data_IF_231173511252
#
_entry.id   IF_231173511252
#
_cell.length_a   1.000
_cell.length_b   1.000
_cell.length_c   1.000
_cell.angle_alpha   90.00
_cell.angle_beta   90.00
_cell.angle_gamma   90.00
#
_symmetry.space_group_name_H-M   'P 1'
#
loop_
_entity.id
_entity.type
_entity.pdbx_description
1 polymer ?
#
# COMPACT_ATOMS: atom_id res chain seq x y z
N UNK A 1 -28.76 -19.06 4.13
CA UNK A 1 -28.30 -17.84 2.93
C UNK A 1 -27.21 -17.60 2.88
N UNK A 2 -25.93 -18.20 2.43
CA UNK A 2 -24.36 -17.17 2.51
C UNK A 2 -24.18 -15.44 2.34
N UNK A 3 -23.73 -15.41 3.48
CA UNK A 3 -23.69 -13.57 3.17
C UNK A 3 -22.59 -13.34 2.43
N UNK A 4 -23.59 -12.06 1.12
CA UNK A 4 -22.72 -11.52 0.09
C UNK A 4 -21.50 -11.19 0.99
N UNK A 5 -21.09 -10.87 1.72
CA UNK A 5 -20.04 -10.59 2.12
C UNK A 5 -18.56 -11.70 1.99
N UNK A 6 -18.80 -13.38 2.13
CA UNK A 6 -18.09 -14.05 2.25
C UNK A 6 -18.03 -14.55 1.04
N UNK A 7 -19.15 -13.85 -0.34
CA UNK A 7 -18.56 -14.19 -1.86
C UNK A 7 -17.52 -12.89 -1.94
N UNK A 8 -17.59 -11.88 -1.53
CA UNK A 8 -16.78 -10.47 -1.61
C UNK A 8 -15.17 -11.30 -1.22
N UNK A 9 -15.12 -11.60 -0.26
CA UNK A 9 -13.89 -12.33 0.30
C UNK A 9 -13.43 -13.65 -0.18
N UNK A 10 -13.93 -14.41 -0.79
CA UNK A 10 -13.63 -15.54 -1.58
C UNK A 10 -12.73 -14.86 -3.54
N UNK A 11 -13.53 -13.48 -3.45
CA UNK A 11 -13.28 -13.25 -5.26
C UNK A 11 -11.78 -12.40 -4.40
N UNK A 12 -11.59 -11.44 -3.75
CA UNK A 12 -10.50 -11.18 -3.29
C UNK A 12 -9.37 -11.79 -3.00
N UNK A 13 -9.51 -13.10 -2.11
CA UNK A 13 -8.61 -14.08 -2.02
C UNK A 13 -8.09 -14.75 -3.23
N UNK A 14 -8.87 -14.70 -4.43
CA UNK A 14 -8.26 -15.57 -5.50
C UNK A 14 -7.07 -14.46 -6.35
N UNK A 15 -6.92 -13.09 -6.01
CA UNK A 15 -5.99 -12.33 -6.68
C UNK A 15 -4.87 -11.99 -5.27
N UNK A 16 -4.94 -12.73 -4.57
CA UNK A 16 -4.07 -12.27 -3.02
C UNK A 16 -2.93 -13.35 -2.72
N UNK A 17 -3.26 -14.31 -3.27
CA UNK A 17 -2.76 -15.93 -3.35
C UNK A 17 -1.40 -15.36 -4.23
N UNK A 18 -0.06 -15.14 -3.47
CA UNK A 18 1.42 -15.43 -4.62
C UNK A 18 1.39 -16.67 -4.53
N UNK A 19 1.47 -17.04 -5.95
CA UNK A 19 1.68 -18.81 -6.00
C UNK A 19 3.52 -18.80 -5.51
N UNK A 20 3.51 -18.89 -4.43
CA UNK A 20 5.00 -19.90 -4.00
C UNK A 20 5.53 -20.91 -4.51
N UNK A 21 5.94 -20.59 -6.29
CA UNK A 21 6.61 -21.54 -6.78
C UNK A 21 7.87 -21.01 -7.46
N UNK A 22 9.18 -21.56 -5.97
CA UNK A 22 10.04 -21.39 -6.56
C UNK A 22 10.35 -22.19 -7.50
N UNK A 23 10.78 -21.92 -8.67
CA UNK A 23 11.57 -21.92 -9.93
C UNK A 23 11.56 -21.49 -11.16
N UNK A 24 12.57 -21.12 -11.49
CA UNK A 24 12.87 -20.69 -13.14
C UNK A 24 11.65 -21.45 -13.79
N UNK A 25 11.24 -20.70 -14.50
CA UNK A 25 10.70 -20.73 -15.84
C UNK A 25 9.88 -19.24 -16.80
N UNK A 26 10.19 -19.99 -17.97
CA UNK A 26 9.43 -18.67 -18.92
C UNK A 26 8.44 -18.79 -19.65
N UNK A 27 7.41 -17.98 -19.20
CA UNK A 27 6.40 -17.91 -20.12
C UNK A 27 5.77 -16.46 -19.94
N UNK A 28 5.94 -15.53 -21.07
CA UNK A 28 5.19 -14.20 -21.46
C UNK A 28 3.47 -13.59 -20.86
N UNK A 29 2.97 -13.67 -19.61
CA UNK A 29 1.87 -12.52 -19.30
C UNK A 29 1.67 -12.06 -18.23
N UNK A 30 2.85 -10.64 -17.82
CA UNK A 30 2.66 -10.02 -17.09
C UNK A 30 1.90 -9.75 -15.73
N UNK A 31 2.71 -10.69 -14.88
CA UNK A 31 2.41 -9.83 -12.95
C UNK A 31 3.16 -9.04 -12.90
N UNK A 32 2.76 -7.69 -12.96
CA UNK A 32 3.35 -6.27 -12.35
C UNK A 32 4.35 -6.44 -11.08
N UNK A 33 5.43 -6.30 -10.92
CA UNK A 33 6.11 -6.64 -9.73
C UNK A 33 5.63 -5.87 -8.24
N UNK A 34 5.08 -6.22 -7.68
CA UNK A 34 4.31 -5.79 -5.87
C UNK A 34 5.83 -5.53 -5.35
N UNK A 35 6.13 -4.09 -4.65
CA UNK A 35 7.16 -4.20 -3.73
C UNK A 35 6.48 -4.15 -2.63
N UNK A 36 6.53 -5.41 -1.51
CA UNK A 36 6.14 -4.60 -0.20
C UNK A 36 7.30 -4.50 0.83
N UNK A 37 7.31 -3.71 1.35
CA UNK A 37 8.11 -3.26 2.54
C UNK A 37 8.25 -4.22 3.62
N UNK A 38 9.86 -4.56 3.98
CA UNK A 38 9.64 -5.68 5.12
C UNK A 38 9.12 -5.41 6.62
N UNK A 39 8.68 -4.62 6.79
CA UNK A 39 7.69 -4.18 8.26
C UNK A 39 6.67 -4.44 8.03
N UNK A 40 5.85 -4.87 6.48
CA UNK A 40 4.46 -5.33 6.43
C UNK A 40 4.35 -6.41 5.68
N UNK A 41 5.85 -6.49 5.13
CA UNK A 41 6.01 -8.43 4.88
C UNK A 41 5.95 -9.50 6.24
N UNK A 42 6.63 -9.00 7.44
CA UNK A 42 6.88 -9.70 8.28
C UNK A 42 5.30 -9.63 9.27
N UNK A 43 4.95 -8.54 9.03
CA UNK A 43 3.64 -8.28 9.94
C UNK A 43 2.40 -9.80 9.35
N UNK A 44 2.47 -9.26 7.74
CA UNK A 44 1.39 -10.33 7.51
C UNK A 44 1.88 -11.93 7.62
N UNK A 45 3.22 -11.87 7.58
CA UNK A 45 3.68 -13.83 8.06
C UNK A 45 3.13 -13.63 9.02
N UNK A 46 3.71 -13.01 10.01
CA UNK A 46 3.04 -12.92 11.29
C UNK A 46 1.87 -13.16 11.93
N UNK A 47 1.24 -12.98 11.12
CA UNK A 47 -0.52 -12.95 11.15
C UNK A 47 -0.79 -11.66 11.75
N UNK A 48 0.43 -10.98 11.96
CA UNK A 48 -0.54 -9.34 12.56
C UNK A 48 -1.46 -8.63 12.01
N UNK A 49 -2.03 -7.78 12.26
CA UNK A 49 -2.48 -6.55 11.88
C UNK A 49 -2.23 -5.66 11.15
N UNK A 50 -3.00 -5.44 9.82
CA UNK A 50 -1.91 -4.46 8.83
C UNK A 50 -3.28 -3.60 8.21
N UNK A 51 -3.01 -2.18 8.63
CA UNK A 51 -4.05 -1.29 7.51
C UNK A 51 -3.62 -0.50 6.79
N UNK A 52 -4.24 -0.95 5.33
CA UNK A 52 -3.81 -0.12 4.43
C UNK A 52 -4.03 1.49 4.46
N UNK A 53 -3.70 2.23 4.00
CA UNK A 53 -3.78 3.95 4.21
C UNK A 53 -3.46 4.38 2.85
N UNK A 54 -4.68 5.09 2.05
CA UNK A 54 -4.73 5.59 0.86
C UNK A 54 -3.95 6.96 0.55
N UNK A 55 -2.81 6.98 -0.41
CA UNK A 55 -2.05 7.43 -0.47
C UNK A 55 -2.53 9.19 -1.09
N UNK A 56 -4.11 9.19 -1.56
CA UNK A 56 -4.88 10.25 -2.01
C UNK A 56 -5.91 11.42 -1.19
N UNK A 57 -5.89 11.12 -0.03
CA UNK A 57 -6.49 12.09 0.97
C UNK A 57 -5.07 12.57 1.56
N UNK A 58 -4.04 11.93 1.82
CA UNK A 58 -3.16 12.81 1.89
C UNK A 58 -2.16 13.54 0.71
N UNK A 59 -2.43 13.53 -0.17
CA UNK A 59 -1.40 13.75 -1.02
C UNK A 59 -2.34 15.26 -2.27
N UNK A 60 -3.56 15.14 -2.08
CA UNK A 60 -4.72 16.51 -2.37
C UNK A 60 -5.93 16.86 -1.72
N UNK A 61 -5.77 16.22 -0.33
CA UNK A 61 -7.01 16.36 -0.09
C UNK A 61 -6.54 17.59 0.99
N UNK A 62 -4.98 18.09 1.53
CA UNK A 62 -4.29 19.46 2.11
C UNK A 62 -2.65 19.66 1.60
N UNK A 63 -2.71 20.84 1.36
CA UNK A 63 -1.54 21.34 1.15
C UNK A 63 0.08 20.93 2.28
N UNK A 64 0.77 20.75 1.29
CA UNK A 64 2.31 20.67 2.56
C UNK A 64 2.18 22.07 3.58
N UNK A 65 2.38 21.78 4.41
CA UNK A 65 3.16 20.89 5.61
C UNK A 65 2.02 19.54 5.92
N UNK A 66 0.64 20.29 6.10
CA UNK A 66 -0.33 19.85 6.98
C UNK A 66 -0.68 17.97 6.35
N UNK A 67 -0.36 17.80 5.19
CA UNK A 67 -0.71 16.59 4.40
C UNK A 67 0.30 15.35 5.27
N UNK A 68 1.61 16.18 5.29
CA UNK A 68 2.66 15.41 5.90
C UNK A 68 2.30 14.77 7.49
N UNK A 69 2.28 15.67 7.94
CA UNK A 69 1.49 16.09 9.69
C UNK A 69 0.20 14.66 9.37
N UNK A 70 -0.92 15.07 8.74
CA UNK A 70 -1.82 14.34 9.16
C UNK A 70 -1.48 13.23 8.99
N UNK A 71 -0.65 12.45 8.04
CA UNK A 71 0.06 11.17 7.54
C UNK A 71 0.81 10.58 8.93
N UNK A 72 1.67 11.43 9.37
CA UNK A 72 2.30 10.91 10.78
C UNK A 72 1.21 10.44 11.87
N UNK A 73 0.00 11.27 11.78
CA UNK A 73 -0.78 11.26 13.07
C UNK A 73 -1.81 10.32 12.83
N UNK A 74 -1.88 9.46 11.07
CA UNK A 74 -2.92 8.50 11.28
C UNK A 74 -2.04 7.19 11.60
N UNK A 75 -0.91 7.17 10.85
CA UNK A 75 0.11 6.21 10.90
C UNK A 75 0.50 6.11 12.54
N UNK A 76 0.51 6.90 13.19
CA UNK A 76 0.78 6.85 14.50
C UNK A 76 -0.46 6.21 15.70
N UNK A 77 -1.69 6.90 15.05
CA UNK A 77 -2.87 5.92 15.30
C UNK A 77 -2.62 4.52 15.32
N UNK A 78 -2.51 4.48 14.10
CA UNK A 78 -2.35 2.27 13.52
C UNK A 78 -1.31 1.83 14.61
N UNK A 79 -0.48 2.49 14.66
CA UNK A 79 0.75 1.69 15.64
C UNK A 79 0.26 1.54 17.44
N UNK A 80 -0.42 3.11 17.32
CA UNK A 80 -0.84 2.79 18.88
C UNK A 80 -2.07 1.42 18.91
N UNK A 81 -2.75 1.64 17.89
CA UNK A 81 -4.35 0.55 18.30
C UNK A 81 -3.09 -0.64 17.81
N UNK A 82 -2.11 -1.52 18.02
CA UNK A 82 -1.29 -2.46 17.44
C UNK A 82 -1.11 -2.81 16.21
N UNK A 83 -1.68 -2.36 15.36
CA UNK A 83 -1.71 -2.38 13.79
C UNK A 83 -0.48 -1.89 13.12
N UNK A 84 0.07 -2.72 12.32
CA UNK A 84 1.06 -2.00 11.64
C UNK A 84 0.11 -1.44 10.07
N UNK A 85 0.58 -0.01 9.83
CA UNK A 85 0.52 0.93 8.65
C UNK A 85 1.17 0.18 7.22
N UNK A 86 0.07 0.52 6.53
CA UNK A 86 0.31 0.04 5.08
C UNK A 86 0.44 1.41 4.17
N UNK A 87 0.68 2.36 3.89
CA UNK A 87 0.73 2.94 2.71
C UNK A 87 1.12 2.72 1.64
N UNK A 88 -0.32 2.64 0.80
CA UNK A 88 -0.09 1.94 -0.79
C UNK A 88 0.40 3.26 -1.58
N UNK A 89 1.34 3.37 -2.60
CA UNK A 89 1.10 4.46 -3.95
C UNK A 89 1.71 3.57 -4.71
N UNK A 90 1.51 3.99 -6.11
CA UNK A 90 2.08 3.25 -7.32
C UNK A 90 3.33 4.86 -8.05
N UNK A 91 4.91 4.16 -7.84
CA UNK A 91 5.58 4.39 -7.96
C UNK A 91 6.56 4.05 -9.38
N UNK A 92 6.77 4.79 -10.46
CA UNK A 92 7.19 5.01 -11.28
C UNK A 92 6.73 3.17 -12.17
N UNK A 93 5.32 3.20 -11.93
CA UNK A 93 4.18 2.22 -12.41
C UNK A 93 3.95 1.26 -11.27
N UNK A 94 5.24 0.85 -10.54
CA UNK A 94 5.28 -0.34 -9.91
C UNK A 94 4.61 -0.06 -8.42
N UNK A 95 3.60 -0.78 -8.35
CA UNK A 95 2.61 -0.71 -6.90
C UNK A 95 3.70 -1.11 -5.55
N UNK A 96 3.92 -0.08 -4.50
CA UNK A 96 4.27 -0.33 -3.39
C UNK A 96 3.69 -0.26 -2.05
N UNK A 97 3.75 -0.80 -1.12
CA UNK A 97 3.00 -1.14 -0.04
C UNK A 97 4.32 -0.73 1.24
N UNK A 98 3.70 -0.10 2.19
CA UNK A 98 4.37 0.87 2.87
C UNK A 98 5.65 1.52 2.91
N UNK A 99 4.91 2.64 2.08
CA UNK A 99 5.67 3.79 1.30
C UNK A 99 5.57 4.99 2.63
N UNK A 100 6.78 5.00 3.84
CA UNK A 100 6.32 5.89 4.51
C UNK A 100 7.57 6.71 4.78
N UNK A 101 8.63 6.54 4.57
CA UNK A 101 9.84 7.01 4.95
C UNK A 101 10.55 8.24 4.07
N UNK A 102 11.38 7.79 3.40
CA UNK A 102 12.24 9.21 2.46
C UNK A 102 11.47 9.57 1.30
N UNK A 103 10.36 8.42 0.68
CA UNK A 103 10.10 8.27 -0.40
C UNK A 103 8.69 8.82 -0.68
N UNK A 104 7.84 9.02 0.43
CA UNK A 104 6.82 9.59 0.72
C UNK A 104 6.70 11.09 1.11
N UNK A 105 7.84 11.29 1.58
CA UNK A 105 8.06 13.07 1.71
C UNK A 105 8.38 14.04 0.65
N UNK A 106 9.30 13.25 -0.43
CA UNK A 106 9.28 13.30 -1.55
C UNK A 106 7.83 13.42 -2.55
N UNK A 107 7.07 11.93 -2.38
CA UNK A 107 5.69 12.12 -2.87
C UNK A 107 5.12 13.62 -2.52
N UNK A 108 5.09 14.00 -1.48
CA UNK A 108 3.90 15.00 -0.48
C UNK A 108 4.46 16.39 -1.40
N UNK A 109 5.92 16.19 -1.13
CA UNK A 109 6.47 17.70 -2.14
C UNK A 109 6.53 17.71 -3.58
N UNK A 110 6.58 16.73 -4.07
CA UNK A 110 6.75 16.52 -5.73
C UNK A 110 5.16 17.02 -6.15
N UNK A 111 3.92 16.34 -5.63
CA UNK A 111 2.53 16.44 -5.99
C UNK A 111 2.33 17.93 -6.31
N UNK A 112 2.66 18.54 -4.82
CA UNK A 112 2.47 20.28 -5.24
C UNK A 112 2.95 20.60 -6.46
N UNK A 113 3.92 20.52 -7.25
CA UNK A 113 4.47 20.97 -8.32
C UNK A 113 4.41 20.07 -9.59
N UNK A 114 4.00 19.14 -9.73
CA UNK A 114 3.98 18.40 -10.97
C UNK A 114 3.03 17.07 -11.14
N UNK A 115 1.90 17.53 -11.76
CA UNK A 115 0.55 16.50 -12.05
C UNK A 115 0.73 15.15 -13.17
N UNK A 116 2.26 14.53 -12.85
CA UNK A 116 1.82 13.70 -13.81
C UNK A 116 3.02 12.09 -13.20
N UNK A 117 2.31 11.53 -12.95
CA UNK A 117 2.60 9.89 -12.77
C UNK A 117 3.12 9.74 -10.77
N UNK A 118 1.85 9.77 -10.72
CA UNK A 118 1.22 9.00 -9.14
C UNK A 118 -0.42 8.24 -9.40
N UNK A 119 -0.22 7.43 -9.42
CA UNK A 119 -1.96 6.22 -9.55
C UNK A 119 -1.97 6.04 -8.03
N UNK A 120 -3.06 6.65 -7.95
CA UNK A 120 -3.50 6.36 -6.47
C UNK A 120 -4.61 5.76 -5.78
N UNK A 121 -4.78 5.05 -4.97
CA UNK A 121 -5.38 3.52 -4.95
C UNK A 121 -6.36 4.03 -3.19
#
# INVERSE_FOLDING_TARGET
MVSSALSRLSNINRHLKPTVSHSCDSDGATGMPVKISPEVSNALSCGCAVVALESTIISHGMPYPRNLETAKEVEAIVRTNGAVPATVAILDGIPCIGVFSTLFLSICIHISMLPRMLYVV
#
